data_IF_337390620865
#
_entry.id   IF_337390620865
#
_cell.length_a   1.000
_cell.length_b   1.000
_cell.length_c   1.000
_cell.angle_alpha   90.00
_cell.angle_beta   90.00
_cell.angle_gamma   90.00
#
_symmetry.space_group_name_H-M   'P 1'
#
loop_
_entity.id
_entity.type
_entity.pdbx_description
1 polymer ?
#
# COMPACT_ATOMS: atom_id res chain seq x y z
N UNK A 1 6.74 5.63 42.09
CA UNK A 1 7.73 5.73 41.47
C UNK A 1 7.52 4.63 40.99
N UNK A 2 6.94 4.55 39.23
CA UNK A 2 7.28 3.74 38.68
C UNK A 2 8.51 3.37 37.50
N UNK A 3 9.12 2.62 37.32
CA UNK A 3 10.07 2.44 37.09
C UNK A 3 9.72 2.64 35.13
N UNK A 4 10.75 3.96 34.85
CA UNK A 4 10.52 4.49 33.48
C UNK A 4 11.31 3.59 32.58
N UNK A 5 10.48 2.90 31.83
CA UNK A 5 11.10 2.25 30.63
C UNK A 5 11.56 3.53 29.89
N UNK A 6 13.15 2.83 29.60
CA UNK A 6 13.50 3.85 28.88
C UNK A 6 13.40 3.31 27.07
N UNK A 7 12.29 4.42 26.84
CA UNK A 7 12.56 3.98 25.50
C UNK A 7 13.99 3.82 24.45
N UNK A 8 14.40 2.87 24.00
CA UNK A 8 15.01 2.91 22.89
C UNK A 8 15.09 3.92 22.29
N UNK A 9 15.75 4.75 21.44
CA UNK A 9 16.02 6.16 20.65
C UNK A 9 15.51 5.50 19.23
N UNK A 10 14.29 5.74 19.24
CA UNK A 10 13.85 5.54 17.75
C UNK A 10 14.74 5.67 17.21
N UNK A 11 15.43 4.89 15.92
CA UNK A 11 15.76 5.58 14.25
C UNK A 11 15.21 5.62 13.51
N UNK A 12 15.03 7.19 12.98
CA UNK A 12 14.47 6.74 11.55
C UNK A 12 15.81 6.30 10.30
N UNK A 13 16.03 5.68 9.46
CA UNK A 13 16.38 5.30 8.43
C UNK A 13 17.39 6.55 8.09
N UNK A 14 18.35 6.37 8.50
CA UNK A 14 19.66 7.52 7.94
C UNK A 14 19.21 7.30 6.04
N UNK A 15 19.51 8.36 5.46
CA UNK A 15 19.30 8.24 4.00
C UNK A 15 21.44 7.80 3.47
N UNK A 16 20.68 6.22 3.02
CA UNK A 16 21.80 6.19 2.35
C UNK A 16 22.20 5.92 1.16
N UNK A 17 23.17 5.50 0.73
CA UNK A 17 23.80 5.56 -0.87
C UNK A 17 22.98 4.97 -1.68
N UNK A 18 22.63 3.46 -1.08
CA UNK A 18 21.69 2.67 -1.32
C UNK A 18 19.66 3.02 -1.62
N UNK A 19 19.69 4.24 -1.02
CA UNK A 19 18.08 4.88 -0.88
C UNK A 19 18.33 6.43 -1.93
N UNK A 20 19.84 6.99 -1.97
CA UNK A 20 19.86 7.91 -2.68
C UNK A 20 20.15 7.74 -4.31
N UNK A 21 18.88 7.45 -4.95
CA UNK A 21 19.09 6.77 -6.29
C UNK A 21 18.54 8.29 -7.21
N UNK A 22 18.98 8.49 -8.16
CA UNK A 22 17.96 9.19 -9.07
C UNK A 22 16.38 8.50 -9.86
N UNK A 23 15.92 9.56 -10.09
CA UNK A 23 14.45 8.80 -10.39
C UNK A 23 14.62 7.95 -11.44
N UNK A 24 14.45 6.64 -11.60
CA UNK A 24 13.79 5.69 -12.18
C UNK A 24 13.02 6.24 -13.71
N UNK A 25 13.71 6.22 -14.48
CA UNK A 25 13.54 6.43 -16.15
C UNK A 25 12.85 5.36 -17.11
N UNK A 26 11.52 5.46 -17.71
CA UNK A 26 11.10 4.83 -18.56
C UNK A 26 11.59 4.20 -19.58
N UNK A 27 11.80 2.63 -20.23
CA UNK A 27 12.49 2.18 -21.47
C UNK A 27 11.74 2.65 -22.34
N UNK A 28 10.64 2.42 -22.22
CA UNK A 28 9.58 3.08 -23.54
C UNK A 28 8.88 1.37 -23.82
N UNK A 29 9.30 0.80 -23.08
CA UNK A 29 8.66 -0.67 -23.54
C UNK A 29 7.35 -0.78 -23.34
N UNK A 30 6.77 0.09 -22.70
CA UNK A 30 5.15 0.15 -22.60
C UNK A 30 4.68 0.99 -23.92
N UNK A 31 5.20 1.70 -24.79
CA UNK A 31 4.95 2.37 -25.03
C UNK A 31 3.49 2.49 -26.10
N UNK A 32 3.90 1.10 -26.94
CA UNK A 32 2.55 0.59 -27.63
C UNK A 32 1.94 0.09 -27.05
N UNK A 33 1.49 -0.42 -25.68
CA UNK A 33 0.66 -1.28 -25.13
C UNK A 33 0.01 -0.30 -25.07
N UNK A 34 -1.74 -0.60 -25.37
CA UNK A 34 -2.99 0.19 -25.19
C UNK A 34 -3.27 0.39 -23.76
N UNK A 35 -3.48 1.53 -23.12
CA UNK A 35 -3.59 2.67 -22.00
C UNK A 35 -4.53 3.06 -21.90
N UNK A 36 -5.48 3.90 -20.71
CA UNK A 36 -6.03 5.13 -20.69
C UNK A 36 -5.61 5.63 -19.48
N UNK A 37 -5.27 6.65 -18.80
CA UNK A 37 -5.30 7.40 -17.42
C UNK A 37 -7.17 7.61 -16.74
N UNK A 38 -7.05 6.94 -15.65
CA UNK A 38 -8.89 6.58 -15.39
C UNK A 38 -9.07 8.28 -14.52
N UNK A 39 -7.68 8.55 -14.29
CA UNK A 39 -8.11 10.10 -13.68
C UNK A 39 -7.00 10.93 -13.94
N UNK A 40 -7.23 11.99 -13.92
CA UNK A 40 -5.78 13.33 -14.28
C UNK A 40 -4.33 12.85 -13.12
N UNK A 41 -4.92 12.36 -12.15
CA UNK A 41 -3.75 12.46 -10.96
C UNK A 41 -3.20 10.73 -10.55
N UNK A 42 -4.57 10.26 -10.85
CA UNK A 42 -3.76 8.58 -10.21
C UNK A 42 -4.69 7.64 -10.92
N UNK A 43 -4.22 6.43 -11.40
CA UNK A 43 -5.03 5.24 -12.12
C UNK A 43 -4.31 5.58 -13.39
N UNK A 44 -3.75 4.43 -14.13
CA UNK A 44 -3.94 3.82 -15.48
C UNK A 44 -4.29 2.54 -15.91
N UNK A 45 -5.49 2.21 -16.16
CA UNK A 45 -5.88 0.94 -17.10
C UNK A 45 -5.41 0.39 -18.31
N UNK A 46 -5.12 -0.91 -18.62
CA UNK A 46 -4.79 -1.82 -19.71
C UNK A 46 -5.48 -2.64 -19.83
N UNK A 47 -6.47 -2.23 -20.72
CA UNK A 47 -7.98 -3.17 -20.74
C UNK A 47 -7.56 -4.07 -21.74
N UNK A 48 -6.62 -4.41 -22.33
CA UNK A 48 -5.83 -5.63 -23.29
C UNK A 48 -4.85 -6.06 -23.03
N UNK A 49 -4.00 -5.96 -21.85
CA UNK A 49 -2.62 -6.10 -22.29
C UNK A 49 -3.01 -7.98 -20.68
N UNK A 50 -2.26 -8.45 -20.97
CA UNK A 50 -1.81 -9.91 -20.66
C UNK A 50 -0.75 -10.25 -19.36
N UNK A 51 -0.67 -9.97 -18.15
CA UNK A 51 0.70 -9.92 -16.83
C UNK A 51 0.89 -10.93 -17.42
N UNK A 52 0.28 -12.36 -17.43
CA UNK A 52 1.40 -13.27 -17.83
C UNK A 52 1.84 -13.60 -19.44
N UNK A 53 1.30 -13.04 -20.35
CA UNK A 53 2.20 -13.08 -21.05
C UNK A 53 3.54 -11.80 -21.02
N UNK A 54 3.39 -10.89 -20.21
CA UNK A 54 4.38 -10.32 -19.81
C UNK A 54 5.60 -10.90 -18.93
N UNK A 55 5.05 -11.83 -17.97
CA UNK A 55 5.79 -12.36 -17.39
C UNK A 55 6.76 -13.42 -17.95
N UNK A 56 6.77 -14.39 -19.07
CA UNK A 56 6.94 -14.92 -20.31
C UNK A 56 7.67 -14.49 -21.39
N UNK A 57 7.36 -13.27 -21.70
CA UNK A 57 8.33 -12.22 -22.87
C UNK A 57 9.75 -12.70 -22.68
N UNK A 58 10.49 -12.55 -24.06
CA UNK A 58 11.53 -12.48 -23.84
C UNK A 58 12.22 -11.01 -23.36
N UNK A 59 11.39 -10.19 -23.24
CA UNK A 59 11.92 -8.50 -22.66
C UNK A 59 10.88 -8.54 -21.57
N UNK A 60 10.60 -9.75 -20.97
CA UNK A 60 9.50 -9.30 -19.49
C UNK A 60 10.27 -8.58 -19.01
N UNK A 61 11.50 -8.44 -18.15
CA UNK A 61 12.35 -8.00 -17.17
C UNK A 61 11.90 -5.89 -17.90
N UNK A 62 12.07 -5.56 -18.96
CA UNK A 62 11.82 -4.45 -19.70
C UNK A 62 10.25 -3.72 -19.54
N UNK A 63 9.77 -4.69 -19.57
CA UNK A 63 8.27 -4.54 -19.36
C UNK A 63 7.94 -4.35 -18.16
N UNK A 64 8.43 -5.04 -16.92
CA UNK A 64 8.00 -4.71 -15.87
C UNK A 64 8.36 -3.59 -14.75
N UNK A 65 9.76 -3.50 -15.21
CA UNK A 65 10.20 -2.47 -14.96
C UNK A 65 9.82 -1.43 -15.07
N UNK A 66 9.31 -1.03 -16.53
CA UNK A 66 8.26 0.34 -17.03
C UNK A 66 7.25 0.21 -16.18
N UNK A 67 6.11 -1.30 -16.09
CA UNK A 67 5.12 -1.51 -15.21
C UNK A 67 5.25 -0.82 -13.85
N UNK A 68 6.57 -1.30 -13.60
CA UNK A 68 6.51 -0.61 -11.34
C UNK A 68 6.38 1.09 -11.68
N UNK A 69 7.55 1.23 -12.68
CA UNK A 69 7.56 2.82 -13.12
C UNK A 69 6.27 3.38 -13.00
N UNK A 70 5.65 3.04 -13.89
CA UNK A 70 4.39 3.45 -14.35
C UNK A 70 3.68 3.29 -12.85
N UNK A 71 3.62 2.07 -12.61
CA UNK A 71 2.63 2.19 -11.43
C UNK A 71 2.72 3.08 -10.15
N UNK A 72 4.50 3.06 -9.67
CA UNK A 72 4.80 4.42 -8.78
C UNK A 72 4.56 5.59 -9.10
N UNK A 73 4.19 5.92 -10.61
CA UNK A 73 4.34 7.64 -10.72
C UNK A 73 2.20 7.77 -10.64
N UNK A 74 1.66 6.70 -11.56
CA UNK A 74 -0.06 6.66 -10.99
C UNK A 74 -0.51 6.55 -10.20
N UNK A 75 0.36 5.93 -9.21
CA UNK A 75 -0.24 5.20 -7.77
C UNK A 75 -0.66 3.80 -7.93
N UNK A 76 -1.93 3.47 -9.19
CA UNK A 76 -2.16 2.23 -8.99
C UNK A 76 -2.66 2.19 -10.54
N UNK A 77 -2.64 0.60 -11.21
CA UNK A 77 -2.46 0.07 -12.51
C UNK A 77 -3.84 -0.59 -12.51
N UNK A 78 -4.92 -0.81 -13.56
CA UNK A 78 -5.78 -1.83 -13.35
C UNK A 78 -5.66 -2.85 -14.79
N UNK A 79 -5.91 -4.02 -14.68
CA UNK A 79 -6.02 -4.91 -15.69
C UNK A 79 -7.04 -5.98 -15.44
N UNK A 80 -7.91 -6.02 -16.49
CA UNK A 80 -9.01 -6.93 -16.83
C UNK A 80 -8.93 -8.04 -17.26
N UNK A 81 -10.25 -9.54 -16.98
CA UNK A 81 -9.93 -10.63 -16.96
C UNK A 81 -8.58 -10.97 -17.09
N UNK A 82 -7.41 -11.51 -15.89
CA UNK A 82 -6.14 -12.14 -16.24
C UNK A 82 -6.00 -13.31 -15.79
N UNK A 83 -7.37 -13.81 -16.45
CA UNK A 83 -7.84 -15.56 -16.38
C UNK A 83 -5.97 -16.25 -16.20
N UNK A 84 -5.00 -16.09 -17.35
CA UNK A 84 -4.11 -16.54 -17.31
C UNK A 84 -3.09 -16.69 -15.89
N UNK A 85 -3.15 -15.75 -14.95
CA UNK A 85 -2.38 -15.12 -14.02
C UNK A 85 -2.84 -15.87 -13.16
N UNK A 86 -2.18 -16.90 -12.44
CA UNK A 86 -2.17 -17.59 -11.24
C UNK A 86 -1.42 -16.73 -9.95
N UNK A 87 -1.62 -17.84 -8.70
CA UNK A 87 -1.28 -17.43 -7.96
C UNK A 87 0.47 -17.47 -7.30
N UNK A 88 1.29 -18.21 -8.05
CA UNK A 88 2.43 -18.43 -8.15
C UNK A 88 2.76 -17.10 -9.36
N UNK A 89 2.23 -16.79 -9.97
CA UNK A 89 2.27 -15.83 -11.14
C UNK A 89 2.58 -14.23 -10.99
N UNK A 90 1.31 -14.38 -10.02
CA UNK A 90 1.04 -13.13 -9.08
C UNK A 90 2.29 -12.78 -8.26
N UNK A 91 2.63 -13.98 -7.24
CA UNK A 91 3.77 -13.35 -6.94
C UNK A 91 4.70 -12.74 -7.16
N UNK A 92 5.05 -14.12 -8.08
CA UNK A 92 6.90 -13.61 -9.26
C UNK A 92 6.82 -12.04 -9.76
N UNK A 93 5.59 -12.02 -10.13
CA UNK A 93 5.13 -10.43 -10.82
C UNK A 93 5.38 -9.42 -9.54
N UNK A 94 4.39 -9.39 -7.96
CA UNK A 94 5.05 -8.31 -7.10
C UNK A 94 6.74 -8.44 -6.91
N UNK A 95 6.88 -9.77 -6.50
CA UNK A 95 8.29 -9.55 -6.37
C UNK A 95 9.29 -9.07 -7.19
N UNK A 96 9.10 -9.16 -8.72
CA UNK A 96 9.99 -8.39 -9.68
C UNK A 96 9.51 -7.22 -9.16
N UNK A 97 8.55 -6.38 -9.71
CA UNK A 97 8.50 -5.10 -9.82
C UNK A 97 9.38 -4.65 -8.68
N UNK A 98 9.30 -5.10 -7.32
CA UNK A 98 10.10 -4.39 -6.13
C UNK A 98 11.79 -4.65 -6.63
N UNK A 99 12.18 -6.02 -6.80
CA UNK A 99 13.70 -6.32 -7.75
C UNK A 99 14.07 -5.08 -8.66
N UNK A 100 13.01 -5.18 -9.81
CA UNK A 100 13.44 -4.45 -11.03
C UNK A 100 13.62 -3.03 -10.76
N UNK A 101 13.02 -2.19 -9.34
CA UNK A 101 12.86 -0.75 -8.87
C UNK A 101 13.84 -0.89 -7.97
N UNK A 102 14.98 -1.90 -7.56
CA UNK A 102 15.52 -1.98 -6.52
C UNK A 102 15.44 -1.67 -4.82
N UNK A 103 14.25 -2.80 -4.46
CA UNK A 103 14.08 -3.01 -3.30
C UNK A 103 15.40 -3.76 -2.85
N UNK A 104 15.35 -3.90 -1.25
CA UNK A 104 16.88 -4.66 -0.83
C UNK A 104 16.39 -5.89 -0.90
N UNK A 105 17.44 -6.53 -1.24
CA UNK A 105 17.68 -8.06 -1.35
C UNK A 105 17.15 -8.86 -0.71
N UNK A 106 17.14 -8.65 0.70
CA UNK A 106 16.09 -9.58 1.90
C UNK A 106 14.78 -8.62 1.90
N UNK A 107 14.22 -8.16 1.10
CA UNK A 107 13.07 -7.85 1.31
C UNK A 107 12.05 -8.85 0.20
N UNK A 108 11.26 -10.10 0.84
CA UNK A 108 10.83 -11.00 0.17
C UNK A 108 9.10 -10.33 -0.28
N UNK A 109 8.51 -11.35 0.03
CA UNK A 109 6.67 -11.42 -0.17
C UNK A 109 6.40 -11.38 1.41
N UNK A 110 5.48 -10.28 1.88
CA UNK A 110 4.78 -10.47 3.02
C UNK A 110 4.22 -11.35 3.34
N UNK A 111 3.85 -12.22 4.94
CA UNK A 111 3.10 -12.94 5.24
C UNK A 111 2.39 -12.05 6.39
N UNK A 112 0.93 -12.42 6.13
CA UNK A 112 0.43 -11.34 6.89
C UNK A 112 0.04 -11.99 8.46
N UNK A 113 -0.07 -10.77 9.51
CA UNK A 113 0.02 -11.57 10.81
C UNK A 113 -0.98 -12.50 11.42
N UNK A 114 -1.77 -12.03 10.65
CA UNK A 114 -3.26 -12.79 11.11
C UNK A 114 -4.31 -13.20 10.32
N UNK A 115 -3.72 -13.37 8.51
CA UNK A 115 -4.34 -13.86 7.53
C UNK A 115 -3.66 -14.58 6.97
N UNK A 116 -3.15 -15.37 6.89
CA UNK A 116 -2.23 -16.48 6.45
C UNK A 116 -2.43 -17.82 6.48
N UNK A 117 -1.40 -18.63 5.86
CA UNK A 117 -1.82 -20.53 5.53
C UNK A 117 -2.80 -21.08 6.88
N UNK A 118 -2.21 -20.46 7.69
CA UNK A 118 -3.30 -20.89 9.09
C UNK A 118 -4.20 -21.13 9.54
N UNK A 119 -4.94 -20.24 8.62
CA UNK A 119 -6.45 -19.82 9.16
C UNK A 119 -7.15 -20.42 7.95
N UNK A 120 -8.94 -20.37 8.31
CA UNK A 120 -10.17 -21.30 7.77
C UNK A 120 -9.96 -20.22 6.51
N UNK A 121 -10.20 -20.70 5.68
CA UNK A 121 -10.77 -19.79 4.35
C UNK A 121 -9.41 -19.22 3.53
N UNK A 122 -8.24 -19.66 3.80
CA UNK A 122 -7.36 -19.48 3.34
C UNK A 122 -6.54 -20.12 2.05
N UNK A 123 -5.13 -20.10 1.27
CA UNK A 123 -4.92 -20.84 0.78
C UNK A 123 -3.80 -21.16 1.36
N UNK A 124 -3.30 -22.57 1.39
CA UNK A 124 -2.00 -23.41 1.73
C UNK A 124 -0.51 -22.09 1.31
N UNK A 125 -0.49 -21.15 0.63
CA UNK A 125 0.34 -20.51 0.78
C UNK A 125 0.39 -18.79 1.85
N UNK A 126 1.34 -19.04 2.59
CA UNK A 126 1.55 -17.64 3.04
C UNK A 126 1.56 -16.39 3.07
N UNK A 127 2.41 -16.68 1.82
CA UNK A 127 2.48 -14.96 0.98
C UNK A 127 1.22 -15.21 -0.24
N UNK A 128 0.35 -16.05 -0.10
CA UNK A 128 -1.14 -15.26 -0.75
C UNK A 128 -2.05 -15.09 0.77
N UNK A 129 -2.94 -13.92 0.74
CA UNK A 129 -3.60 -13.37 1.84
C UNK A 129 -5.17 -13.43 0.84
N UNK A 130 -5.90 -14.25 1.29
CA UNK A 130 -7.66 -14.43 0.48
C UNK A 130 -8.03 -13.47 1.07
N UNK A 131 -8.56 -12.67 0.80
CA UNK A 131 -9.70 -11.25 1.29
C UNK A 131 -11.17 -11.53 0.83
N UNK A 132 -11.31 -13.06 2.14
CA UNK A 132 -12.65 -13.05 1.39
C UNK A 132 -13.90 -12.50 2.31
N UNK A 133 -14.94 -11.90 1.75
CA UNK A 133 -16.22 -11.23 2.73
C UNK A 133 -16.51 -12.24 3.54
N UNK A 134 -16.37 -13.83 3.58
CA UNK A 134 -17.07 -14.72 4.52
C UNK A 134 -16.02 -14.97 5.49
N UNK A 135 -15.13 -14.99 5.49
CA UNK A 135 -13.71 -14.95 6.20
C UNK A 135 -13.91 -13.75 7.27
N UNK A 136 -14.13 -12.58 6.64
CA UNK A 136 -14.11 -11.00 6.94
C UNK A 136 -15.57 -11.27 8.00
N UNK A 137 -16.28 -11.63 7.65
CA UNK A 137 -17.71 -11.66 8.53
C UNK A 137 -17.19 -12.62 9.78
N UNK A 138 -16.72 -13.67 9.66
CA UNK A 138 -16.17 -14.43 10.93
C UNK A 138 -15.56 -14.26 11.82
N UNK A 139 -14.18 -13.36 11.32
CA UNK A 139 -13.73 -12.75 11.90
C UNK A 139 -13.51 -11.59 12.75
N UNK A 140 -14.59 -10.91 12.38
CA UNK A 140 -15.00 -9.53 12.81
C UNK A 140 -16.10 -9.48 13.19
N UNK A 141 -16.93 -10.80 13.38
CA UNK A 141 -18.18 -11.56 13.91
C UNK A 141 -19.75 -10.29 13.34
N UNK A 142 -19.44 -10.57 12.06
CA UNK A 142 -20.29 -9.40 11.42
C UNK A 142 -20.82 -7.96 12.02
N UNK A 143 -19.81 -7.71 12.58
CA UNK A 143 -19.96 -6.00 12.64
C UNK A 143 -20.22 -5.11 11.42
N UNK A 144 -21.30 -5.09 11.16
CA UNK A 144 -21.59 -4.52 9.40
C UNK A 144 -21.56 -2.57 9.76
N UNK A 145 -20.61 -1.98 8.97
CA UNK A 145 -20.38 -0.83 9.51
C UNK A 145 -21.23 -0.05 8.53
N UNK A 146 -23.00 0.13 8.67
CA UNK A 146 -23.76 0.52 7.36
C UNK A 146 -23.87 2.04 7.71
N UNK A 147 -23.33 2.09 9.40
CA UNK A 147 -23.88 3.67 10.06
C UNK A 147 -22.45 4.40 10.06
N UNK A 148 -21.02 3.81 9.49
CA UNK A 148 -19.97 4.02 10.01
C UNK A 148 -19.39 5.20 8.62
N UNK A 149 -18.83 6.41 9.58
CA UNK A 149 -17.74 7.14 8.00
C UNK A 149 -16.90 6.16 7.47
N UNK A 150 -16.82 6.32 6.21
CA UNK A 150 -15.30 5.26 5.87
C UNK A 150 -14.60 5.85 5.83
N UNK A 151 -14.12 7.12 6.38
CA UNK A 151 -12.73 7.51 6.78
C UNK A 151 -12.05 6.82 6.91
N UNK A 152 -12.20 5.89 8.19
CA UNK A 152 -11.16 5.05 8.61
C UNK A 152 -11.05 3.82 7.91
N UNK A 153 -11.34 3.16 6.71
CA UNK A 153 -11.00 2.70 6.03
C UNK A 153 -9.69 3.17 4.63
N UNK A 154 -9.44 3.76 5.00
CA UNK A 154 -8.13 4.41 4.43
C UNK A 154 -7.00 4.14 4.85
N UNK A 155 -6.09 3.73 3.84
CA UNK A 155 -4.87 3.11 4.68
C UNK A 155 -3.86 2.82 3.63
N UNK A 156 -2.69 2.76 3.98
CA UNK A 156 -1.18 2.00 2.90
C UNK A 156 -1.21 0.87 3.58
N UNK A 157 -0.68 0.08 3.07
CA UNK A 157 -0.67 -1.87 3.87
C UNK A 157 0.05 -1.99 4.32
N UNK A 158 0.09 -2.42 5.45
CA UNK A 158 1.36 -3.35 6.36
C UNK A 158 2.60 -1.39 7.09
N UNK A 159 2.16 -0.40 7.22
CA UNK A 159 2.69 0.38 7.47
C UNK A 159 3.19 0.45 9.16
N UNK A 160 2.66 -0.75 9.65
CA UNK A 160 2.95 -0.96 11.31
C UNK A 160 4.60 -1.92 11.33
N UNK A 161 4.70 -2.78 10.30
CA UNK A 161 6.12 -2.90 9.85
C UNK A 161 7.39 -2.35 9.56
N UNK A 162 8.36 -2.65 10.31
CA UNK A 162 10.00 -1.85 10.28
C UNK A 162 10.19 -1.63 8.53
N UNK A 163 9.97 -2.67 7.69
CA UNK A 163 10.15 -3.00 6.37
C UNK A 163 8.35 -2.99 5.98
N UNK A 164 7.49 -2.01 5.46
CA UNK A 164 6.77 -1.77 4.83
C UNK A 164 6.12 -2.41 3.36
N UNK A 165 5.17 -2.11 3.29
CA UNK A 165 4.72 -3.17 1.39
C UNK A 165 5.60 -1.54 0.49
N UNK A 166 6.04 -2.48 -0.43
CA UNK A 166 5.75 -1.53 -1.62
C UNK A 166 4.73 -1.52 -2.80
N UNK A 167 4.83 -2.49 -3.32
CA UNK A 167 3.59 -2.84 -4.37
C UNK A 167 2.94 -4.35 -4.22
N UNK A 168 1.59 -3.74 -4.30
CA UNK A 168 0.28 -4.89 -4.18
C UNK A 168 -0.46 -5.23 -5.17
N UNK A 169 -0.56 -6.68 -5.23
CA UNK A 169 -1.46 -6.99 -6.53
C UNK A 169 -2.92 -7.70 -5.49
N UNK A 170 -3.71 -7.28 -6.28
CA UNK A 170 -5.14 -7.78 -5.66
C UNK A 170 -5.83 -8.51 -6.99
N UNK A 171 -5.97 -9.72 -6.97
CA UNK A 171 -6.68 -10.35 -8.20
C UNK A 171 -8.62 -10.70 -7.09
N UNK A 172 -9.43 -10.34 -7.80
CA UNK A 172 -10.72 -10.71 -7.42
C UNK A 172 -11.42 -11.44 -8.53
N UNK A 173 -11.31 -13.10 -7.55
CA UNK A 173 -11.93 -14.04 -8.58
C UNK A 173 -13.18 -14.53 -8.23
N UNK A 174 -13.77 -13.64 -7.08
CA UNK A 174 -15.45 -14.07 -6.99
C UNK A 174 -16.13 -12.68 -6.47
N UNK A 175 -16.66 -12.55 -7.48
CA UNK A 175 -17.76 -10.59 -7.27
C UNK A 175 -19.06 -11.14 -6.43
N UNK A 176 -19.69 -9.80 -6.31
CA UNK A 176 -20.94 -10.03 -5.94
C UNK A 176 -21.76 -9.39 -6.92
N UNK A 177 -22.78 -9.80 -6.94
CA UNK A 177 -24.27 -8.95 -7.86
C UNK A 177 -23.58 -7.58 -8.61
N UNK A 178 -23.36 -6.86 -7.52
CA UNK A 178 -22.81 -5.26 -7.50
C UNK A 178 -22.36 -4.85 -6.20
N UNK A 179 -21.77 -3.31 -6.50
CA UNK A 179 -20.94 -3.29 -4.89
C UNK A 179 -19.08 -4.25 -4.80
N UNK A 180 -18.82 -3.70 -3.68
CA UNK A 180 -17.35 -4.28 -3.29
C UNK A 180 -16.14 -3.48 -4.57
N UNK A 181 -16.33 -2.42 -4.49
CA UNK A 181 -15.51 -1.19 -5.27
C UNK A 181 -14.94 -1.00 -4.40
N UNK A 182 -13.27 -0.62 -4.86
CA UNK A 182 -11.98 -0.40 -4.16
C UNK A 182 -11.76 1.51 -4.63
N UNK A 183 -11.25 1.89 -3.90
CA UNK A 183 -11.02 3.25 -4.01
C UNK A 183 -9.51 3.95 -3.47
N UNK A 184 -8.89 3.85 -4.45
CA UNK A 184 -7.34 4.59 -4.10
C UNK A 184 -7.58 6.46 -4.04
N UNK A 185 -6.24 6.35 -3.43
CA UNK A 185 -6.39 8.28 -3.55
C UNK A 185 -4.40 8.30 -3.31
N UNK A 186 -4.17 9.26 -3.70
CA UNK A 186 -2.57 9.82 -4.05
C UNK A 186 -1.87 10.50 -2.96
N UNK A 187 -1.05 10.35 -2.10
CA UNK A 187 -0.25 10.44 -1.39
C UNK A 187 0.45 12.30 -1.84
N UNK A 188 1.01 11.66 -3.30
CA UNK A 188 1.87 12.77 -4.08
C UNK A 188 0.99 13.98 -3.54
N UNK A 189 -0.60 13.53 -4.51
CA UNK A 189 -1.70 14.99 -4.52
C UNK A 189 -1.82 15.49 -3.45
N UNK A 190 -1.71 14.64 -2.33
CA UNK A 190 -1.99 15.09 -0.85
C UNK A 190 -0.60 16.29 -0.45
N UNK A 191 0.44 15.80 -0.66
CA UNK A 191 1.57 16.67 -0.83
C UNK A 191 1.41 17.83 -0.88
N UNK A 192 1.20 17.89 -2.62
CA UNK A 192 1.27 18.63 -3.27
C UNK A 192 0.52 19.86 -3.37
N UNK A 193 -0.69 19.93 -2.35
CA UNK A 193 -1.59 20.58 -2.10
C UNK A 193 -1.59 21.38 -0.85
N UNK A 194 -0.53 20.65 -0.25
CA UNK A 194 -0.35 21.98 1.38
C UNK A 194 0.46 23.07 0.59
N UNK A 195 0.20 24.04 1.41
CA UNK A 195 1.05 25.11 1.23
C UNK A 195 2.49 25.12 1.68
N UNK A 196 3.73 25.67 0.90
CA UNK A 196 5.05 25.11 1.16
C UNK A 196 5.38 25.58 3.12
N UNK A 197 5.36 26.72 3.55
CA UNK A 197 5.06 26.82 5.21
C UNK A 197 4.93 25.43 5.70
N UNK A 198 3.49 24.81 5.63
CA UNK A 198 2.91 23.65 6.06
C UNK A 198 3.77 22.43 5.48
N UNK A 199 4.10 22.02 4.03
CA UNK A 199 5.20 21.09 3.95
C UNK A 199 6.69 21.46 4.54
N UNK A 200 7.35 22.31 4.74
CA UNK A 200 8.74 22.36 5.51
C UNK A 200 7.93 21.98 6.70
N UNK A 201 7.15 22.31 7.71
CA UNK A 201 7.02 21.93 8.85
C UNK A 201 6.62 20.49 8.81
N UNK A 202 5.82 19.82 7.74
CA UNK A 202 6.24 18.64 7.99
C UNK A 202 6.72 17.63 7.70
N UNK A 203 7.99 18.27 6.44
CA UNK A 203 9.10 17.91 6.26
C UNK A 203 9.74 17.64 7.61
N UNK A 204 10.46 16.42 7.88
CA UNK A 204 11.09 15.76 9.22
C UNK A 204 10.43 15.46 10.45
N UNK A 205 9.03 16.09 10.38
CA UNK A 205 8.16 15.13 11.36
C UNK A 205 8.30 13.52 11.07
N UNK A 206 8.12 12.70 12.51
CA UNK A 206 7.96 11.33 12.29
C UNK A 206 6.80 10.98 12.75
N UNK A 207 6.24 9.72 12.38
CA UNK A 207 4.69 9.54 13.18
C UNK A 207 4.87 8.04 13.38
N UNK A 208 4.45 7.26 14.86
CA UNK A 208 4.42 6.42 15.20
C UNK A 208 3.05 5.43 14.47
N UNK A 209 3.17 3.85 13.38
CA UNK A 209 2.50 3.23 13.22
C UNK A 209 2.20 2.24 13.83
N UNK A 210 1.16 1.27 14.30
CA UNK A 210 1.02 0.16 14.73
C UNK A 210 -0.44 -0.47 14.34
N UNK A 211 -0.65 -1.74 14.60
CA UNK A 211 -1.55 -2.35 14.44
C UNK A 211 -2.24 -2.98 15.60
N UNK A 212 -2.37 -2.54 16.83
CA UNK A 212 -3.06 -3.06 17.75
C UNK A 212 -4.22 -4.16 17.81
N UNK A 213 -4.97 -3.67 16.63
CA UNK A 213 -6.35 -4.35 16.67
C UNK A 213 -6.18 -5.84 16.08
N UNK A 214 -4.99 -6.07 15.74
CA UNK A 214 -4.44 -7.57 15.41
C UNK A 214 -4.07 -8.27 16.71
N UNK A 215 -3.45 -7.72 17.39
CA UNK A 215 -3.34 -8.80 18.60
C UNK A 215 -4.83 -8.75 19.63
N UNK A 216 -5.84 -8.03 19.49
CA UNK A 216 -7.02 -7.81 20.01
C UNK A 216 -7.71 -8.81 19.46
N UNK A 217 -7.65 -8.98 17.99
CA UNK A 217 -8.65 -10.29 17.14
C UNK A 217 -8.16 -11.52 17.80
N UNK A 218 -6.55 -11.79 17.34
CA UNK A 218 -6.00 -12.70 17.40
C UNK A 218 -6.39 -13.55 19.20
N UNK A 219 -6.59 -12.56 19.98
CA UNK A 219 -6.81 -13.01 21.39
C UNK A 219 -8.17 -13.42 21.58
N UNK A 220 -9.04 -12.57 20.81
CA UNK A 220 -10.38 -13.17 20.67
C UNK A 220 -10.80 -14.02 19.91
N UNK A 221 -9.85 -14.61 19.51
CA UNK A 221 -10.18 -15.87 18.06
C UNK A 221 -9.62 -17.12 18.89
N UNK A 222 -8.56 -16.78 19.66
CA UNK A 222 -8.10 -18.00 20.51
C UNK A 222 -6.82 -18.49 20.01
N UNK A 223 -5.99 -17.38 18.78
CA UNK A 223 -4.76 -17.61 18.20
C UNK A 223 -3.56 -16.78 18.61
N UNK A 224 -2.35 -17.16 18.06
CA UNK A 224 -1.10 -15.73 17.87
C UNK A 224 -1.24 -15.54 16.93
N UNK A 225 -0.72 -14.16 16.49
CA UNK A 225 -0.06 -13.45 15.38
C UNK A 225 0.53 -14.06 15.27
N UNK A 226 1.22 -14.33 13.77
CA UNK A 226 2.53 -14.91 13.46
C UNK A 226 3.93 -14.36 14.09
N UNK A 227 4.71 -14.97 14.52
CA UNK A 227 5.94 -14.77 15.14
C UNK A 227 7.00 -14.70 14.44
N UNK A 228 7.11 -15.55 13.75
CA UNK A 228 8.26 -15.44 12.55
C UNK A 228 8.57 -14.48 11.75
N UNK A 229 9.09 -14.04 10.95
CA UNK A 229 9.32 -13.48 9.72
C UNK A 229 8.16 -13.13 9.00
N UNK A 230 8.26 -12.14 8.39
CA UNK A 230 7.07 -12.02 7.55
C UNK A 230 7.31 -11.31 6.31
N UNK A 231 8.88 -11.73 6.05
CA UNK A 231 9.48 -11.16 3.97
C UNK A 231 10.52 -10.74 4.32
N UNK A 232 10.70 -10.14 5.85
CA UNK A 232 12.13 -9.57 6.01
C UNK A 232 12.91 -9.42 7.01
N UNK A 233 13.87 -9.72 7.52
CA UNK A 233 14.54 -9.93 8.74
C UNK A 233 13.84 -9.19 10.10
N UNK A 234 13.60 -8.05 9.47
CA UNK A 234 13.48 -6.93 10.60
C UNK A 234 11.81 -7.00 10.81
N UNK A 235 10.81 -8.14 10.20
CA UNK A 235 9.72 -7.76 10.38
C UNK A 235 9.44 -9.16 10.96
N UNK A 236 9.21 -9.15 12.43
CA UNK A 236 9.34 -10.49 12.93
C UNK A 236 8.46 -9.95 14.33
N UNK A 237 8.37 -11.11 15.03
CA UNK A 237 7.97 -11.14 16.39
C UNK A 237 6.41 -10.20 16.62
N UNK A 238 5.78 -10.18 17.65
CA UNK A 238 3.99 -9.77 17.75
C UNK A 238 4.27 -8.51 17.92
N UNK A 239 5.04 -7.81 18.40
CA UNK A 239 4.92 -6.49 18.47
C UNK A 239 4.82 -5.47 16.77
N UNK A 240 3.41 -5.27 16.56
CA UNK A 240 3.32 -4.57 15.30
C UNK A 240 3.38 -3.78 15.32
N UNK A 241 4.71 -2.43 15.72
CA UNK A 241 5.34 -1.37 15.76
C UNK A 241 6.10 -1.00 14.94
N UNK A 242 6.29 0.42 14.25
CA UNK A 242 6.87 0.92 13.73
C UNK A 242 6.87 2.80 13.63
N UNK A 243 8.38 2.84 13.66
CA UNK A 243 8.33 4.74 13.32
C UNK A 243 8.71 4.87 11.75
N UNK A 244 8.32 6.04 11.32
CA UNK A 244 8.08 6.72 9.98
C UNK A 244 7.89 8.19 9.69
N UNK A 245 9.12 8.79 8.84
CA UNK A 245 8.93 10.06 8.24
C UNK A 245 7.24 9.90 8.27
N UNK A 246 6.61 11.15 8.74
CA UNK A 246 5.35 11.84 8.02
C UNK A 246 5.00 11.97 6.61
N UNK A 247 6.62 12.84 6.06
CA UNK A 247 6.55 12.68 4.61
C UNK A 247 7.92 11.68 4.28
N UNK A 248 6.89 11.08 3.67
CA UNK A 248 8.31 10.01 2.82
C UNK A 248 8.88 10.44 1.14
N UNK A 249 9.85 10.12 0.92
CA UNK A 249 10.46 9.45 -0.38
C UNK A 249 10.02 8.51 -1.01
N UNK A 250 9.59 8.14 -2.45
CA UNK A 250 9.36 7.34 -3.05
C UNK A 250 10.56 7.27 -3.42
N UNK A 251 11.34 5.95 -3.64
CA UNK A 251 12.48 5.92 -4.18
C UNK A 251 13.00 5.22 -5.72
N UNK A 252 11.44 5.14 -5.94
CA UNK A 252 11.21 4.85 -7.58
C UNK A 252 11.29 6.15 -8.28
N UNK A 253 10.40 7.17 -8.11
CA UNK A 253 10.23 8.64 -8.60
C UNK A 253 10.64 9.61 -8.09
N UNK A 254 11.37 9.49 -6.52
CA UNK A 254 11.80 10.45 -5.76
C UNK A 254 11.04 11.96 -5.37
N UNK A 255 9.68 11.32 -5.21
CA UNK A 255 8.42 12.17 -5.08
C UNK A 255 8.36 12.56 -3.61
N UNK A 256 8.07 13.09 -3.39
CA UNK A 256 7.45 13.53 -1.89
C UNK A 256 6.05 12.79 -1.60
N UNK A 257 5.45 12.23 -0.89
CA UNK A 257 3.97 11.95 -0.28
C UNK A 257 4.05 11.60 1.57
N UNK A 258 3.15 12.56 1.70
CA UNK A 258 2.18 11.83 2.61
C UNK A 258 2.24 11.00 2.91
N UNK A 259 2.78 10.22 4.16
CA UNK A 259 2.57 8.67 4.70
C UNK A 259 1.90 8.33 5.95
N UNK A 260 1.69 9.50 6.79
CA UNK A 260 1.17 9.57 8.27
C UNK A 260 -0.79 9.80 7.89
N UNK A 261 -1.14 8.84 6.83
CA UNK A 261 -2.50 8.46 6.47
C UNK A 261 -2.75 7.38 7.20
N UNK A 262 -4.52 7.62 7.99
CA UNK A 262 -5.44 5.76 7.83
C UNK A 262 -4.97 5.76 9.03
N UNK A 263 -5.70 4.21 9.24
CA UNK A 263 -6.13 3.37 11.01
C UNK A 263 -5.31 2.65 11.73
N UNK A 264 -3.59 3.03 10.85
CA UNK A 264 -2.30 2.55 11.15
C UNK A 264 -2.09 3.63 11.74
N UNK A 265 -1.64 4.76 11.67
CA UNK A 265 -0.60 5.83 12.86
C UNK A 265 -1.72 6.40 14.07
N UNK A 266 -0.56 5.90 14.98
CA UNK A 266 -1.14 6.21 16.23
C UNK A 266 -1.02 7.66 16.43
N UNK A 267 0.17 8.09 16.47
CA UNK A 267 0.16 9.85 16.76
C UNK A 267 1.44 10.59 15.73
N UNK A 268 2.06 11.46 15.37
CA UNK A 268 3.19 12.11 15.67
C UNK A 268 3.51 12.30 16.87
N UNK A 269 5.18 12.11 16.36
CA UNK A 269 6.14 12.03 17.35
C UNK A 269 6.44 13.38 17.61
N UNK A 270 7.02 14.11 18.68
CA UNK A 270 7.23 15.02 19.51
C UNK A 270 6.52 16.52 19.41
N UNK A 271 5.36 16.17 18.93
CA UNK A 271 4.03 16.82 19.27
C UNK A 271 3.21 16.60 20.14
N UNK A 272 2.56 17.68 20.96
CA UNK A 272 1.52 17.63 21.79
C UNK A 272 0.44 16.06 21.46
N UNK A 273 -0.28 15.52 22.49
CA UNK A 273 -1.83 14.56 21.78
C UNK A 273 -2.62 15.32 20.67
N UNK A 274 -2.49 16.64 21.22
CA UNK A 274 -3.69 17.20 20.44
C UNK A 274 -3.44 17.68 19.37
N UNK A 275 -2.27 18.49 19.29
CA UNK A 275 -1.04 18.88 18.09
C UNK A 275 -1.35 17.67 16.90
N UNK A 276 -0.93 16.52 17.19
CA UNK A 276 -0.88 15.30 16.84
C UNK A 276 -2.59 14.50 16.35
N UNK A 277 -3.19 14.89 16.91
CA UNK A 277 -4.78 14.34 16.56
C UNK A 277 -5.61 15.36 15.54
N UNK A 278 -5.15 16.39 15.85
CA UNK A 278 -5.62 17.57 14.65
C UNK A 278 -5.01 17.19 13.58
N UNK A 279 -3.13 17.09 13.30
CA UNK A 279 -2.50 16.56 12.10
C UNK A 279 -3.35 15.55 11.22
N UNK A 280 -3.41 14.35 12.20
CA UNK A 280 -3.73 13.30 11.69
C UNK A 280 -5.44 13.25 10.77
N UNK A 281 -6.37 13.56 11.81
CA UNK A 281 -7.94 14.16 11.19
C UNK A 281 -7.49 15.15 10.12
N UNK A 282 -6.75 16.06 10.11
CA UNK A 282 -6.72 16.45 8.51
C UNK A 282 -5.95 16.08 7.32
N UNK A 283 -4.69 14.77 7.42
CA UNK A 283 -4.56 14.58 6.28
C UNK A 283 -5.70 13.62 6.03
N UNK A 284 -6.36 12.74 7.06
CA UNK A 284 -7.82 11.90 6.57
C UNK A 284 -8.48 12.63 5.55
N UNK A 285 -9.26 14.40 6.60
CA UNK A 285 -9.80 14.59 5.72
C UNK A 285 -9.19 15.29 4.29
N UNK A 286 -7.97 15.45 4.28
CA UNK A 286 -7.54 15.58 2.88
C UNK A 286 -7.73 15.37 1.73
N UNK A 287 -7.97 13.67 2.07
CA UNK A 287 -8.37 12.40 1.26
C UNK A 287 -9.89 12.36 1.23
N UNK A 288 -10.31 12.58 1.84
CA UNK A 288 -12.25 12.38 1.73
C UNK A 288 -12.31 13.46 1.54
N UNK A 289 -12.12 14.85 1.34
CA UNK A 289 -12.81 16.05 0.54
C UNK A 289 -12.69 16.20 -0.57
N UNK A 290 -11.31 15.75 -0.90
CA UNK A 290 -10.63 16.15 -2.49
C UNK A 290 -10.87 15.07 -2.87
N UNK A 291 -11.59 14.94 -4.03
CA UNK A 291 -12.21 13.39 -4.90
C UNK A 291 -11.71 13.69 -6.27
N UNK A 292 -10.98 14.82 -6.50
CA UNK A 292 -9.71 14.92 -7.29
C UNK A 292 -8.36 14.08 -7.08
N UNK A 293 -8.08 13.65 -6.07
CA UNK A 293 -6.54 12.90 -5.79
C UNK A 293 -7.43 11.65 -6.15
N UNK A 294 -8.41 11.42 -5.66
CA UNK A 294 -8.75 9.80 -5.88
C UNK A 294 -9.53 8.72 -6.93
N UNK A 295 -9.11 7.79 -7.45
CA UNK A 295 -9.52 6.95 -8.22
C UNK A 295 -10.59 5.98 -7.58
N UNK A 296 -11.52 5.36 -8.30
CA UNK A 296 -12.47 4.39 -7.93
C UNK A 296 -12.71 3.09 -8.91
N UNK A 297 -12.25 1.75 -8.61
CA UNK A 297 -12.01 0.84 -9.36
C UNK A 297 -14.02 0.21 -9.13
N UNK A 298 -14.95 0.33 -10.19
CA UNK A 298 -16.00 -0.54 -10.17
C UNK A 298 -14.91 -1.85 -10.47
N UNK A 299 -14.97 -3.13 -9.77
CA UNK A 299 -14.82 -4.66 -10.78
C UNK A 299 -16.07 -5.13 -11.25
N UNK A 300 -15.30 -5.59 -12.65
CA UNK A 300 -16.36 -5.93 -13.41
C UNK A 300 -16.42 -7.20 -14.06
N UNK A 301 -15.04 -8.03 -13.44
CA UNK A 301 -14.52 -9.36 -13.79
C UNK A 301 -14.05 -10.61 -13.34
N UNK A 302 -14.51 -11.77 -12.96
CA UNK A 302 -13.40 -12.70 -12.28
C UNK A 302 -12.38 -12.39 -12.39
N UNK A 303 -11.17 -12.79 -11.61
CA UNK A 303 -9.54 -12.04 -12.14
C UNK A 303 -9.17 -10.67 -13.22
N UNK A 304 -10.35 -9.65 -12.83
CA UNK A 304 -9.89 -8.25 -12.98
C UNK A 304 -8.83 -8.38 -11.34
N UNK A 305 -7.63 -7.10 -11.78
CA UNK A 305 -6.50 -7.01 -11.53
C UNK A 305 -6.35 -5.50 -10.97
N UNK A 306 -6.20 -5.39 -9.83
CA UNK A 306 -5.14 -3.93 -9.11
C UNK A 306 -4.07 -3.89 -8.87
N UNK A 307 -3.07 -3.63 -9.30
CA UNK A 307 -1.62 -3.11 -8.67
C UNK A 307 -1.15 -1.42 -7.99
N UNK A 308 -0.64 -1.61 -6.71
CA UNK A 308 -0.92 0.09 -6.35
C UNK A 308 0.23 -0.13 -5.75
N UNK A 309 1.44 0.63 -5.68
CA UNK A 309 1.96 1.11 -4.63
C UNK A 309 1.77 2.22 -2.95
N UNK A 310 2.20 1.11 -2.74
CA UNK A 310 1.58 1.45 -0.80
C UNK A 310 2.30 2.53 -0.22
N UNK A 311 3.77 2.68 -0.92
CA UNK A 311 4.89 3.85 -0.86
C UNK A 311 3.84 5.30 -0.78
N UNK A 312 3.41 5.83 -1.72
CA UNK A 312 3.00 6.81 -1.63
C UNK A 312 1.02 6.80 -2.13
N UNK A 313 0.18 5.75 -2.17
CA UNK A 313 -1.15 5.68 -2.28
C UNK A 313 -1.76 5.17 -1.25
N UNK A 314 -3.03 5.53 -0.85
CA UNK A 314 -3.48 5.07 0.15
C UNK A 314 -4.70 4.01 -0.69
N UNK A 315 -5.59 3.15 0.13
CA UNK A 315 -6.95 2.67 -0.86
C UNK A 315 -7.65 2.28 0.64
N UNK A 316 -8.83 1.96 0.78
CA UNK A 316 -10.40 2.13 1.07
C UNK A 316 -11.40 0.85 0.52
N UNK A 317 -11.35 -0.13 0.88
CA UNK A 317 -12.45 -1.21 0.84
C UNK A 317 -14.01 -0.62 0.63
N UNK A 318 -14.74 -0.37 -0.24
CA UNK A 318 -16.17 -0.17 -0.22
C UNK A 318 -17.09 -1.56 0.60
N UNK A 319 -17.94 -1.49 1.37
CA UNK A 319 -18.54 -2.54 1.84
C UNK A 319 -19.94 -2.01 1.92
N UNK A 320 -20.66 -2.38 1.06
CA UNK A 320 -21.99 -2.17 0.29
C UNK A 320 -22.45 -3.53 -0.27
N UNK A 321 -21.78 -4.43 -0.07
CA UNK A 321 -22.60 -5.73 -0.41
C UNK A 321 -22.64 -6.92 0.20
N UNK A 322 -23.07 -6.69 1.20
CA UNK A 322 -23.24 -8.03 2.18
C UNK A 322 -24.52 -9.07 1.58
N UNK A 323 -25.44 -8.40 1.06
CA UNK A 323 -26.93 -9.03 0.52
C UNK A 323 -26.97 -9.51 -0.74
N UNK A 324 -25.51 -8.57 -1.17
CA UNK A 324 -25.13 -8.76 -3.14
C UNK A 324 -24.91 -9.85 -3.48
N UNK A 325 -23.80 -11.09 -2.70
CA UNK A 325 -23.21 -12.19 -2.62
C UNK A 325 -22.15 -11.97 -1.85
N UNK A 326 -21.27 -13.26 -2.48
CA UNK A 326 -19.75 -12.83 -1.72
C UNK A 326 -19.08 -12.35 -2.60
N UNK A 327 -17.65 -11.87 -2.32
CA UNK A 327 -16.31 -11.51 -2.48
C UNK A 327 -15.39 -12.07 -1.89
N UNK A 328 -14.56 -12.30 -3.35
CA UNK A 328 -13.32 -13.12 -2.47
C UNK A 328 -12.30 -12.21 -3.69
N UNK A 329 -11.02 -12.36 -3.27
CA UNK A 329 -9.92 -11.99 -4.16
C UNK A 329 -8.05 -12.44 -3.54
N UNK A 330 -7.36 -12.95 -4.45
CA UNK A 330 -6.28 -13.10 -3.57
C UNK A 330 -5.32 -12.30 -3.89
N UNK A 331 -4.63 -11.71 -2.66
CA UNK A 331 -3.89 -10.80 -2.73
C UNK A 331 -1.92 -11.44 -2.48
N UNK A 332 -1.18 -10.73 -3.17
CA UNK A 332 0.20 -10.60 -3.06
C UNK A 332 0.39 -9.55 -2.57
N UNK A 333 1.62 -9.13 -1.84
CA UNK A 333 2.48 -8.44 -1.06
C UNK A 333 3.97 -8.33 -1.33
N UNK A 334 4.58 -7.17 -1.88
CA UNK A 334 5.95 -7.19 -2.21
C UNK A 334 6.32 -6.05 -0.70
N UNK A 335 7.45 -6.30 -0.29
CA UNK A 335 8.09 -5.62 0.59
C UNK A 335 8.95 -4.78 0.40
N UNK A 336 9.19 -3.40 0.86
CA UNK A 336 9.85 -2.33 0.24
C UNK A 336 11.34 -2.41 0.80
N UNK A 337 11.74 -0.39 1.08
CA UNK A 337 12.50 -0.47 1.71
C UNK A 337 11.58 0.25 3.30
N UNK A 338 12.86 0.24 4.27
CA UNK A 338 12.26 1.03 5.32
C UNK A 338 12.19 2.65 4.77
N UNK A 339 10.78 3.09 5.07
CA UNK A 339 10.48 4.57 5.09
C UNK A 339 11.35 5.48 5.00
N UNK A 340 11.97 6.80 4.30
CA UNK A 340 13.37 7.99 4.58
C UNK A 340 12.34 8.94 3.86
N UNK A 341 13.08 10.01 4.40
CA UNK A 341 12.99 11.21 3.68
C UNK A 341 13.89 11.71 3.59
N UNK A 342 14.14 11.85 2.02
CA UNK A 342 15.57 12.99 1.86
C UNK A 342 14.70 14.13 1.54
N UNK A 343 15.51 15.19 1.65
CA UNK A 343 15.74 16.75 2.34
C UNK A 343 15.93 17.01 0.61
N UNK A 344 16.41 16.48 -0.27
CA UNK A 344 16.80 16.84 -1.37
C UNK A 344 15.39 16.53 -2.73
N UNK A 345 14.75 15.36 -2.22
CA UNK A 345 13.73 14.85 -3.05
C UNK A 345 12.56 16.25 -3.35
N UNK A 346 12.05 16.27 -4.51
CA UNK A 346 10.71 17.46 -4.50
C UNK A 346 9.44 16.51 -4.91
N UNK A 347 8.55 17.88 -4.82
CA UNK A 347 6.93 16.96 -5.08
C UNK A 347 6.62 16.81 -6.65
N UNK A 348 5.90 16.18 -6.30
CA UNK A 348 5.34 15.60 -7.84
C UNK A 348 5.41 16.44 -9.05
N UNK A 349 4.52 18.17 -8.56
CA UNK A 349 4.57 18.96 -9.31
C UNK A 349 5.66 19.70 -9.89
N UNK A 350 6.85 19.42 -9.10
CA UNK A 350 7.82 20.28 -8.99
C UNK A 350 8.60 19.63 -9.94
N UNK A 351 8.68 18.23 -9.75
CA UNK A 351 9.23 17.39 -10.84
C UNK A 351 8.73 17.18 -12.05
N UNK A 352 7.70 17.76 -12.13
CA UNK A 352 6.85 17.53 -13.73
C UNK A 352 6.90 18.69 -14.21
N UNK A 353 7.30 19.63 -13.37
CA UNK A 353 7.36 21.04 -14.08
C UNK A 353 8.94 21.35 -14.61
N UNK A 354 9.55 20.63 -14.40
CA UNK A 354 10.84 21.21 -14.59
C UNK A 354 11.18 20.21 -16.08
N UNK A 355 10.23 19.34 -16.57
CA UNK A 355 10.20 18.79 -17.81
C UNK A 355 9.59 18.82 -18.88
N UNK A 356 8.88 20.43 -18.54
CA UNK A 356 7.79 21.71 -19.49
C UNK A 356 9.00 22.07 -20.00
#
# INVERSE_FOLDING_TARGET
MAPSITESPVVVPEVTKETQRQPLQLSGALQDVETFDVTPVIGREFPTASLAEWLRAPNSDELLRDLAITISQRGVVFFRKQDGLTDDLQKELVDRLGRLTGKPSTSGLHIHPISNSSREHSTPDDEISVISSAQRQKLYQGKNSFGRSGRHEWHSDITFEPVPSDYTLLRLTELPKTGGDTLWASGYEVYDRISKPYQAFLDGLTATYAQPLFNSIADQNKFAVHPGPRGAPENVGEELLAVHPVVRTNPVTGWKSIFAVGHHVQKVNDLSEDESRHLLDWFVRLVTENHGLQVRLRWQNPNDVAIWDNRSVYHAATVDYQELGPRTGHRAVGLGERPFFDAKSKSRREALADQI
#
